data_IF_326145262963
#
_entry.id   IF_326145262963
#
_cell.length_a   1.000
_cell.length_b   1.000
_cell.length_c   1.000
_cell.angle_alpha   90.00
_cell.angle_beta   90.00
_cell.angle_gamma   90.00
#
_symmetry.space_group_name_H-M   'P 1'
#
loop_
_entity.id
_entity.type
_entity.pdbx_description
1 polymer ?
#
# COMPACT_ATOMS: atom_id res chain seq x y z
N UNK A 1 -14.78 -3.36 -15.49
CA UNK A 1 -14.03 -3.65 -14.58
C UNK A 1 -14.46 -5.25 -14.37
N UNK A 2 -13.57 -6.05 -14.54
CA UNK A 2 -14.15 -7.22 -13.86
C UNK A 2 -13.81 -7.92 -12.53
N UNK A 3 -14.58 -8.17 -11.85
CA UNK A 3 -14.24 -8.02 -10.22
C UNK A 3 -14.10 -9.79 -10.30
N UNK A 4 -12.93 -10.32 -9.89
CA UNK A 4 -12.56 -11.50 -9.51
C UNK A 4 -12.96 -11.88 -8.35
N UNK A 5 -13.47 -13.02 -8.61
CA UNK A 5 -14.05 -13.95 -7.08
C UNK A 5 -12.92 -14.56 -6.41
N UNK A 6 -12.38 -13.69 -5.64
CA UNK A 6 -11.37 -14.45 -4.61
C UNK A 6 -11.63 -14.55 -3.07
N UNK A 7 -10.96 -16.19 -2.99
CA UNK A 7 -11.36 -17.03 -1.65
C UNK A 7 -9.62 -16.55 -1.03
N UNK A 8 -10.21 -16.22 0.22
CA UNK A 8 -9.36 -15.58 1.49
C UNK A 8 -9.47 -16.50 2.59
N UNK A 9 -8.43 -17.02 2.95
CA UNK A 9 -8.75 -17.55 4.68
C UNK A 9 -8.32 -16.09 5.65
N UNK A 10 -9.51 -16.37 6.50
CA UNK A 10 -9.27 -15.23 7.92
C UNK A 10 -9.21 -16.19 8.64
N UNK A 11 -8.84 -15.70 9.82
CA UNK A 11 -8.45 -16.28 11.19
C UNK A 11 -9.48 -15.74 11.87
N UNK A 12 -9.90 -16.34 12.99
CA UNK A 12 -11.31 -16.29 13.64
C UNK A 12 -11.81 -15.01 14.03
N UNK A 13 -11.14 -14.56 14.57
CA UNK A 13 -10.37 -13.09 15.35
C UNK A 13 -10.69 -12.17 14.65
N UNK A 14 -10.34 -12.12 13.27
CA UNK A 14 -10.25 -11.07 12.59
C UNK A 14 -11.52 -10.88 11.31
N UNK A 15 -12.21 -12.05 11.98
CA UNK A 15 -13.56 -12.21 11.22
C UNK A 15 -14.68 -11.97 12.25
N UNK A 16 -14.78 -12.23 13.25
CA UNK A 16 -15.29 -11.60 14.09
C UNK A 16 -15.03 -9.62 14.63
N UNK A 17 -14.05 -9.59 14.48
CA UNK A 17 -13.64 -7.90 14.48
C UNK A 17 -14.55 -7.24 13.39
N UNK A 18 -14.11 -7.65 11.88
CA UNK A 18 -14.25 -7.54 10.72
C UNK A 18 -16.39 -7.00 10.72
N UNK A 19 -16.51 -8.32 11.37
CA UNK A 19 -17.89 -8.13 11.31
C UNK A 19 -18.58 -7.65 12.34
N UNK A 20 -18.17 -7.39 13.56
CA UNK A 20 -18.73 -6.03 14.38
C UNK A 20 -18.35 -4.40 13.79
N UNK A 21 -17.27 -4.44 12.87
CA UNK A 21 -16.92 -3.20 12.22
C UNK A 21 -17.91 -2.80 10.99
N UNK A 22 -18.08 -3.34 10.18
CA UNK A 22 -18.46 -3.83 8.76
C UNK A 22 -20.05 -4.00 8.31
N UNK A 23 -20.44 -4.69 9.75
CA UNK A 23 -21.86 -5.10 9.31
C UNK A 23 -21.82 -6.24 8.59
N UNK A 24 -23.25 -7.20 8.27
CA UNK A 24 -23.06 -8.29 7.82
C UNK A 24 -23.33 -8.22 6.36
N UNK A 25 -23.67 -7.13 5.25
CA UNK A 25 -24.18 -6.45 4.70
C UNK A 25 -22.87 -6.33 3.13
N UNK A 26 -21.84 -5.76 4.16
CA UNK A 26 -20.43 -4.51 3.59
C UNK A 26 -19.11 -5.36 3.79
N UNK A 27 -18.93 -6.69 4.29
CA UNK A 27 -17.77 -7.20 4.63
C UNK A 27 -16.75 -7.20 3.31
N UNK A 28 -17.59 -7.61 2.33
CA UNK A 28 -16.32 -7.63 1.08
C UNK A 28 -15.48 -6.52 0.68
N UNK A 29 -17.15 -5.26 0.65
CA UNK A 29 -16.39 -3.83 0.24
C UNK A 29 -15.07 -3.43 1.17
N UNK A 30 -15.13 -3.66 2.73
CA UNK A 30 -14.56 -3.13 3.49
C UNK A 30 -13.01 -4.00 3.74
N UNK A 31 -13.20 -5.08 3.53
CA UNK A 31 -12.44 -6.18 3.40
C UNK A 31 -10.97 -5.77 1.82
N UNK A 32 -11.67 -5.46 1.06
CA UNK A 32 -11.19 -4.87 -0.26
C UNK A 32 -10.51 -3.40 0.35
N UNK A 33 -11.42 -2.30 1.36
CA UNK A 33 -10.46 -1.00 1.30
C UNK A 33 -9.30 -1.42 1.93
N UNK A 34 -9.56 -2.68 3.01
CA UNK A 34 -7.93 -2.75 4.20
C UNK A 34 -7.30 -3.48 3.19
N UNK A 35 -7.85 -4.17 2.34
CA UNK A 35 -6.37 -4.42 1.14
C UNK A 35 -5.61 -3.60 0.31
N UNK A 36 -6.63 -2.85 0.12
CA UNK A 36 -6.33 -1.49 -0.55
C UNK A 36 -5.62 -0.03 0.05
N UNK A 37 -5.80 -0.29 1.11
CA UNK A 37 -4.86 0.99 1.98
C UNK A 37 -3.53 0.05 1.94
N UNK A 38 -3.89 -1.06 2.39
CA UNK A 38 -2.36 -1.54 2.99
C UNK A 38 -1.54 -2.18 1.91
N UNK A 39 -1.68 -2.35 0.72
CA UNK A 39 -1.29 -2.79 -0.17
C UNK A 39 -0.58 -1.69 -1.60
N UNK A 40 -2.02 -0.80 -1.49
CA UNK A 40 -1.92 0.38 -2.63
C UNK A 40 -1.51 1.57 -2.30
N UNK A 41 -1.97 2.13 -0.98
CA UNK A 41 -1.88 3.33 -0.32
C UNK A 41 -0.91 3.34 0.33
N UNK A 42 -0.11 2.11 1.17
CA UNK A 42 1.40 2.25 1.56
C UNK A 42 2.41 1.99 0.43
N UNK A 43 2.32 1.73 -0.85
CA UNK A 43 2.85 1.82 -1.78
C UNK A 43 3.72 3.58 -1.62
N UNK A 44 4.21 3.84 -0.21
CA UNK A 44 5.05 4.99 -0.52
C UNK A 44 6.67 3.50 -1.08
N UNK A 45 6.62 4.06 -2.49
CA UNK A 45 7.95 3.61 -2.94
C UNK A 45 8.78 2.62 -2.37
N UNK A 46 8.23 1.38 -3.14
CA UNK A 46 9.62 0.28 -2.67
C UNK A 46 10.75 0.24 -3.30
N UNK A 47 10.52 1.69 -4.06
CA UNK A 47 12.02 2.28 -4.11
C UNK A 47 11.80 3.65 -3.76
N UNK A 48 13.22 3.12 -2.48
CA UNK A 48 13.21 4.11 -1.48
C UNK A 48 13.24 5.55 -1.93
N UNK A 49 12.47 6.36 -0.74
CA UNK A 49 12.08 7.92 -0.42
C UNK A 49 13.93 8.13 -0.60
N UNK A 50 14.54 8.06 -1.42
CA UNK A 50 15.60 8.76 -1.56
C UNK A 50 15.51 10.00 -1.82
N UNK A 51 15.21 10.80 -0.49
CA UNK A 51 15.41 12.81 -0.57
C UNK A 51 15.84 13.09 -2.08
N UNK A 52 15.90 14.11 -2.24
CA UNK A 52 16.64 14.52 -3.59
C UNK A 52 17.80 14.55 -2.77
N UNK A 53 19.38 14.28 -3.28
CA UNK A 53 20.38 14.45 -2.21
C UNK A 53 20.92 15.54 -3.49
N UNK A 54 21.00 16.61 -2.66
CA UNK A 54 21.78 18.01 -2.92
C UNK A 54 23.09 17.99 -3.97
N UNK A 55 22.81 18.00 -5.11
CA UNK A 55 23.69 17.69 -6.25
C UNK A 55 25.17 18.89 -6.07
N UNK A 56 24.69 19.91 -5.22
CA UNK A 56 25.58 20.99 -4.71
C UNK A 56 27.04 21.01 -4.75
N UNK A 57 27.53 19.57 -3.90
CA UNK A 57 28.81 19.24 -3.56
C UNK A 57 29.15 18.07 -4.75
N UNK A 58 28.18 17.82 -5.90
CA UNK A 58 29.06 17.27 -6.82
C UNK A 58 29.62 18.03 -7.91
N UNK A 59 31.03 17.57 -8.13
CA UNK A 59 32.14 18.08 -8.63
C UNK A 59 31.46 17.93 -10.04
N UNK A 60 31.36 18.74 -11.06
CA UNK A 60 31.13 18.89 -12.43
C UNK A 60 32.77 18.36 -12.92
N UNK A 61 32.44 17.64 -14.06
CA UNK A 61 33.43 16.77 -14.92
C UNK A 61 34.12 17.71 -15.46
N UNK A 62 33.32 19.40 -15.78
CA UNK A 62 34.07 19.86 -16.76
C UNK A 62 34.84 20.87 -15.65
N UNK A 63 35.66 21.11 -14.62
CA UNK A 63 36.43 21.40 -13.85
C UNK A 63 37.94 20.71 -14.07
N UNK A 64 37.89 20.33 -14.96
CA UNK A 64 39.00 19.45 -16.24
C UNK A 64 39.99 20.44 -16.57
N UNK A 65 39.78 21.85 -17.08
CA UNK A 65 40.79 22.80 -17.86
C UNK A 65 41.85 23.52 -16.98
#
# INVERSE_FOLDING_TARGET
>A
MAFVKTTINLREDVYQALKKVAGKKKMSEKINEILYNALVKEKKSLFGTMKPTDLSDLRDHEDRL
#
